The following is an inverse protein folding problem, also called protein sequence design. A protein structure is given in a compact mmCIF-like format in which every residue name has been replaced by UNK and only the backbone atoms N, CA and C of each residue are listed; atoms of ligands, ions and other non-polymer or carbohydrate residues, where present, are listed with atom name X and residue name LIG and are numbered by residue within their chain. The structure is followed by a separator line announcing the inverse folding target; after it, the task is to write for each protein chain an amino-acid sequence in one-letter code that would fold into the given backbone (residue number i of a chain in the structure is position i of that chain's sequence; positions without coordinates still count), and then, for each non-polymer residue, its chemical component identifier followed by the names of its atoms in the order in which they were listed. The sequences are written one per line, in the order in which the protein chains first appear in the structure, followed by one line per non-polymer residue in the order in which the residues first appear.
data_IF_271644897700
#
_entry.id   IF_271644897700
#
_cell.length_a   1.000
_cell.length_b   1.000
_cell.length_c   1.000
_cell.angle_alpha   90.00
_cell.angle_beta   90.00
_cell.angle_gamma   90.00
#
_symmetry.space_group_name_H-M   'P 1'
#
loop_
_entity.id
_entity.type
_entity.pdbx_description
1 polymer ?
#
# COMPACT_ATOMS: atom_id res chain seq x y z
N UNK A 1 -3.78 -14.99 26.23
CA UNK A 1 -3.36 -13.95 25.34
C UNK A 1 -4.83 -13.33 24.42
N UNK A 2 -5.03 -11.79 24.64
CA UNK A 2 -6.38 -11.30 24.85
C UNK A 2 -6.89 -10.77 23.37
N UNK A 3 -5.78 -10.19 22.65
CA UNK A 3 -5.40 -9.86 21.51
C UNK A 3 -5.30 -10.46 20.14
N UNK A 4 -5.26 -11.49 20.33
CA UNK A 4 -4.72 -12.69 19.26
C UNK A 4 -5.70 -12.62 17.75
N UNK A 5 -6.70 -12.17 17.88
CA UNK A 5 -7.99 -12.28 17.01
C UNK A 5 -7.84 -10.85 16.01
N UNK A 6 -7.11 -10.02 16.99
CA UNK A 6 -6.94 -8.63 16.15
C UNK A 6 -5.12 -8.28 15.13
N UNK A 7 -4.35 -8.70 16.04
CA UNK A 7 -2.92 -8.56 15.63
C UNK A 7 -2.38 -10.25 15.98
N UNK A 8 -1.75 -10.68 14.90
CA UNK A 8 -0.99 -11.72 14.65
C UNK A 8 0.42 -12.05 15.18
N UNK A 9 0.24 -12.95 16.28
CA UNK A 9 1.61 -13.31 16.71
C UNK A 9 2.24 -14.14 17.02
N UNK A 10 1.45 -15.02 16.14
CA UNK A 10 2.32 -16.88 16.01
C UNK A 10 2.28 -16.63 14.64
N UNK A 11 2.42 -17.74 14.29
CA UNK A 11 2.71 -17.74 12.39
C UNK A 11 0.91 -18.34 12.10
N UNK A 12 -0.02 -19.44 13.30
CA UNK A 12 -1.40 -19.83 12.84
C UNK A 12 -2.51 -18.61 12.83
N UNK A 13 -1.79 -17.41 13.36
CA UNK A 13 -3.00 -16.27 13.19
C UNK A 13 -2.85 -15.59 11.62
N UNK A 14 -1.63 -15.29 11.06
CA UNK A 14 -1.30 -14.79 9.64
C UNK A 14 -2.24 -15.38 8.76
N UNK A 15 -3.21 -13.90 8.07
CA UNK A 15 -4.47 -14.91 7.09
C UNK A 15 -5.70 -14.47 7.92
N UNK A 16 -5.40 -14.74 9.58
CA UNK A 16 -6.55 -14.68 10.01
C UNK A 16 -7.19 -13.59 11.07
N UNK A 17 -6.33 -13.11 11.43
CA UNK A 17 -6.26 -11.87 12.63
C UNK A 17 -6.26 -10.81 11.61
N UNK A 18 -7.12 -9.36 12.07
CA UNK A 18 -7.70 -8.53 11.34
C UNK A 18 -6.17 -7.80 10.74
N UNK A 19 -4.89 -7.60 11.80
CA UNK A 19 -3.80 -7.07 11.40
C UNK A 19 -2.86 -8.35 11.17
N UNK A 20 -1.96 -8.54 10.14
CA UNK A 20 -0.82 -9.40 10.07
C UNK A 20 0.70 -9.08 9.53
N UNK A 21 1.27 -9.38 9.24
CA UNK A 21 2.46 -8.92 8.98
C UNK A 21 2.58 -8.32 7.23
N UNK A 22 1.96 -9.12 7.07
CA UNK A 22 1.40 -8.99 5.27
C UNK A 22 0.23 -7.59 5.33
N UNK A 23 -0.48 -7.36 5.97
CA UNK A 23 -1.18 -5.75 6.58
C UNK A 23 0.11 -4.82 5.90
N UNK A 24 0.92 -4.37 6.88
CA UNK A 24 2.10 -3.76 6.39
C UNK A 24 2.51 -3.90 5.28
N UNK A 25 2.52 -4.92 4.70
CA UNK A 25 2.91 -5.00 2.87
C UNK A 25 1.85 -4.77 1.97
N UNK A 26 0.71 -4.30 2.46
CA UNK A 26 -0.32 -3.51 1.71
C UNK A 26 0.22 -2.14 2.00
N UNK A 27 0.50 -1.53 2.76
CA UNK A 27 0.38 -0.23 3.13
C UNK A 27 1.64 0.29 2.74
N UNK A 28 2.49 -0.90 2.58
CA UNK A 28 3.87 -0.35 1.50
C UNK A 28 3.55 -0.68 0.27
N UNK A 29 2.57 -1.05 -0.12
CA UNK A 29 2.11 -1.40 -1.62
C UNK A 29 1.58 -0.52 -2.34
N UNK A 30 0.59 0.24 -1.33
CA UNK A 30 -0.49 1.61 -1.67
C UNK A 30 0.73 2.81 -1.54
N UNK A 31 1.42 2.77 -0.59
CA UNK A 31 2.49 3.84 -0.93
C UNK A 31 3.35 3.82 -2.46
N UNK A 32 3.52 2.33 -2.33
CA UNK A 32 4.75 2.52 -4.06
C UNK A 32 3.40 2.10 -5.34
N UNK A 33 1.98 1.96 -5.27
CA UNK A 33 1.70 1.86 -6.34
C UNK A 33 0.84 3.30 -6.52
N UNK A 34 0.73 4.14 -5.48
CA UNK A 34 0.19 5.85 -5.57
C UNK A 34 1.15 6.56 -6.47
N UNK A 35 2.42 6.26 -5.59
CA UNK A 35 3.91 6.77 -6.45
C UNK A 35 3.83 6.24 -7.73
N UNK A 36 3.75 5.28 -7.89
CA UNK A 36 3.81 5.37 -9.72
C UNK A 36 2.70 5.54 -10.46
N UNK A 37 1.91 5.79 -10.33
CA UNK A 37 0.65 5.91 -10.64
C UNK A 37 0.27 7.95 -10.92
N UNK A 38 1.01 8.54 -9.42
CA UNK A 38 1.07 9.89 -9.71
C UNK A 38 2.25 10.74 -10.41
N UNK A 39 3.09 9.62 -10.99
CA UNK A 39 3.97 10.22 -12.81
C UNK A 39 2.58 10.80 -13.30
N UNK A 40 1.79 9.98 -13.54
CA UNK A 40 0.69 10.82 -14.53
C UNK A 40 0.43 11.80 -14.33
N UNK A 41 0.54 12.47 -12.80
CA UNK A 41 0.18 13.93 -12.56
C UNK A 41 1.02 15.00 -11.92
N UNK A 42 2.35 14.12 -11.65
CA UNK A 42 3.44 14.87 -11.00
C UNK A 42 4.14 15.85 -12.60
N UNK A 43 4.59 14.50 -13.54
CA UNK A 43 5.06 15.02 -14.49
C UNK A 43 4.16 16.38 -15.39
N UNK A 44 3.06 16.48 -15.68
CA UNK A 44 2.30 17.15 -16.31
C UNK A 44 2.66 18.64 -14.98
N UNK A 45 2.06 18.69 -14.32
CA UNK A 45 2.73 19.87 -13.28
C UNK A 45 3.84 20.11 -13.08
N UNK A 46 4.57 19.58 -13.60
CA UNK A 46 6.32 19.61 -13.77
C UNK A 46 6.61 21.05 -14.88
N UNK A 47 5.58 21.15 -15.91
CA UNK A 47 5.85 21.60 -16.94
C UNK A 47 5.46 22.99 -16.74
N UNK A 48 6.20 23.88 -17.25
CA UNK A 48 6.17 25.52 -17.49
C UNK A 48 4.62 26.00 -17.03
N UNK A 49 4.67 27.31 -16.67
CA UNK A 49 3.33 28.02 -16.32
C UNK A 49 2.51 28.16 -17.73
N UNK A 50 1.07 27.33 -17.43
CA UNK A 50 0.24 28.18 -18.81
C UNK A 50 0.07 26.97 -19.54
N UNK A 51 1.33 25.56 -19.64
CA UNK A 51 1.29 24.54 -20.33
C UNK A 51 0.80 23.75 -19.49
N UNK A 52 0.74 23.03 -18.32
CA UNK A 52 0.28 22.15 -17.40
C UNK A 52 -1.22 21.78 -17.76
N UNK A 53 -1.43 20.56 -18.00
CA UNK A 53 -2.54 20.03 -18.00
C UNK A 53 -2.46 18.48 -17.57
N UNK A 54 -2.88 18.39 -16.26
CA UNK A 54 -3.18 17.39 -15.39
C UNK A 54 -3.90 15.96 -16.40
N UNK A 55 -3.13 15.39 -16.55
CA UNK A 55 -3.53 13.85 -17.39
C UNK A 55 -4.48 12.97 -16.18
N UNK A 56 -4.10 12.80 -15.31
CA UNK A 56 -4.96 12.35 -14.32
C UNK A 56 -4.66 12.48 -12.85
N UNK A 57 -5.74 13.47 -12.20
CA UNK A 57 -5.93 13.77 -10.64
C UNK A 57 -5.72 12.66 -9.76
N UNK A 58 -4.68 13.78 -8.54
CA UNK A 58 -4.46 12.54 -7.68
C UNK A 58 -5.81 11.75 -6.97
N UNK A 59 -6.89 12.09 -7.08
CA UNK A 59 -7.92 11.25 -6.29
C UNK A 59 -8.46 10.07 -7.31
N UNK A 60 -7.93 10.51 -8.82
CA UNK A 60 -8.10 9.34 -9.37
C UNK A 60 -7.03 8.28 -9.49
N UNK A 61 -5.66 8.49 -9.23
CA UNK A 61 -4.74 7.76 -8.78
C UNK A 61 -5.13 6.84 -7.36
N UNK A 62 -5.56 7.83 -6.48
CA UNK A 62 -6.11 6.97 -5.42
C UNK A 62 -7.09 5.78 -5.06
N UNK A 63 -7.76 6.31 -6.20
CA UNK A 63 -8.98 4.58 -6.72
C UNK A 63 -8.35 3.80 -7.29
N UNK A 64 -7.80 3.72 -8.07
CA UNK A 64 -6.70 3.26 -9.21
C UNK A 64 -6.28 2.10 -8.14
N UNK A 65 -5.56 3.37 -6.81
CA UNK A 65 -4.65 2.32 -6.10
C UNK A 65 -5.27 1.08 -5.52
N UNK A 66 -6.41 1.84 -4.90
CA UNK A 66 -7.02 0.82 -4.13
C UNK A 66 -8.19 -0.14 -4.87
N UNK A 67 -8.48 -0.03 -6.21
CA UNK A 67 -9.07 -0.61 -7.15
C UNK A 67 -7.90 -1.88 -7.47
N UNK A 68 -6.26 -1.82 -7.75
CA UNK A 68 -5.68 -2.48 -7.92
C UNK A 68 -5.23 -3.53 -6.42
N UNK A 69 -5.60 -2.71 -5.42
CA UNK A 69 -5.51 -3.55 -3.99
C UNK A 69 -6.33 -4.52 -3.91
N UNK A 70 -7.55 -4.51 -4.44
CA UNK A 70 -8.74 -5.01 -4.45
C UNK A 70 -8.68 -6.43 -4.99
N UNK A 71 -8.38 -5.80 -6.22
CA UNK A 71 -7.42 -7.21 -7.51
C UNK A 71 -6.59 -7.89 -6.78
N UNK A 72 -5.47 -7.10 -5.99
CA UNK A 72 -4.50 -8.18 -5.24
C UNK A 72 -4.91 -9.07 -4.66
N UNK A 73 -5.62 -8.65 -3.53
CA UNK A 73 -6.62 -9.84 -2.98
C UNK A 73 -7.39 -10.68 -3.26
N UNK A 74 -8.24 -10.80 -4.35
CA UNK A 74 -8.79 -11.41 -4.96
C UNK A 74 -7.35 -12.54 -5.90
N UNK A 75 -6.66 -12.27 -6.20
CA UNK A 75 -5.27 -12.83 -6.72
C UNK A 75 -4.82 -13.51 -5.62
N UNK A 76 -4.96 -13.42 -4.58
CA UNK A 76 -4.04 -13.86 -3.80
C UNK A 76 -4.71 -14.92 -3.18
N UNK A 77 -6.10 -14.52 -2.69
CA UNK A 77 -7.14 -15.46 -2.38
C UNK A 77 -7.79 -16.46 -3.13
N UNK A 78 -7.03 -16.65 -4.47
CA UNK A 78 -7.50 -17.41 -5.59
C UNK A 78 -6.67 -17.82 -6.34
N UNK A 79 -6.00 -17.57 -7.29
CA UNK A 79 -5.06 -18.13 -8.08
C UNK A 79 -3.94 -17.90 -6.87
N UNK A 80 -3.32 -17.78 -6.22
CA UNK A 80 -2.14 -18.32 -5.01
C UNK A 80 -1.96 -19.15 -4.58
N UNK A 81 -3.26 -18.78 -3.93
CA UNK A 81 -3.96 -20.11 -2.75
C UNK A 81 -4.37 -21.79 -3.81
N UNK A 82 -4.58 -21.36 -5.36
CA UNK A 82 -5.04 -22.69 -5.58
C UNK A 82 -3.07 -22.79 -6.68
N UNK A 83 -2.07 -22.30 -6.64
CA UNK A 83 -0.93 -22.46 -6.84
C UNK A 83 -0.08 -22.77 -5.37
N UNK A 84 -0.49 -22.53 -4.50
CA UNK A 84 0.14 -23.46 -3.72
C UNK A 84 0.89 -22.36 -2.87
N UNK A 85 0.88 -21.02 -3.36
CA UNK A 85 2.05 -20.04 -3.31
C UNK A 85 1.89 -19.13 -1.54
N UNK A 86 0.82 -19.60 -1.34
CA UNK A 86 -0.01 -18.75 -0.93
C UNK A 86 0.82 -19.43 1.32
N UNK A 87 0.87 -18.12 1.91
CA UNK A 87 1.58 -18.83 2.94
C UNK A 87 0.46 -19.41 3.96
N UNK A 88 1.40 -20.78 4.20
CA UNK A 88 0.97 -21.97 5.27
C UNK A 88 -0.46 -22.28 4.06
N UNK A 89 -0.68 -22.33 3.23
CA UNK A 89 -1.59 -22.91 2.34
C UNK A 89 -2.95 -22.03 2.97
N UNK A 90 -3.05 -21.42 3.74
CA UNK A 90 -4.18 -20.69 4.38
C UNK A 90 -4.90 -19.23 3.29
N UNK A 91 -6.34 -19.46 3.30
CA UNK A 91 -7.09 -18.28 2.76
C UNK A 91 -7.16 -17.19 4.13
N UNK A 92 -6.88 -15.73 3.46
CA UNK A 92 -7.09 -14.76 4.42
C UNK A 92 -8.71 -14.69 5.27
N UNK A 93 -9.38 -14.47 6.22
CA UNK A 93 -10.19 -14.35 7.05
C UNK A 93 -10.75 -13.10 6.18
N UNK A 94 -12.00 -12.95 6.03
CA UNK A 94 -13.02 -11.47 5.64
C UNK A 94 -12.42 -10.06 6.12
N UNK A 95 -11.99 -10.31 7.36
CA UNK A 95 -11.43 -9.39 8.37
C UNK A 95 -10.46 -8.89 7.84
N UNK A 96 -9.27 -9.95 7.88
CA UNK A 96 -7.99 -9.68 7.33
C UNK A 96 -7.89 -9.27 5.59
N UNK A 97 -8.79 -9.63 5.35
CA UNK A 97 -8.54 -9.61 3.66
C UNK A 97 -9.51 -7.63 3.47
N UNK A 98 -10.28 -7.19 4.41
CA UNK A 98 -10.79 -5.91 4.08
C UNK A 98 -9.59 -5.10 4.99
N UNK A 99 -9.21 -5.41 5.81
CA UNK A 99 -8.04 -4.44 6.64
C UNK A 99 -7.09 -4.20 5.62
N UNK A 100 -6.59 -5.60 4.98
CA UNK A 100 -5.21 -5.14 4.01
C UNK A 100 -5.96 -3.52 2.90
N UNK A 101 -7.03 -4.73 1.81
CA UNK A 101 -7.50 -2.67 1.55
C UNK A 101 -7.54 -2.07 1.88
N UNK A 102 -8.06 -1.80 3.11
CA UNK A 102 -8.02 -0.52 4.02
C UNK A 102 -6.54 -0.22 4.50
N UNK A 103 -5.42 -1.12 4.20
CA UNK A 103 -4.43 -0.47 4.74
C UNK A 103 -3.43 0.47 3.13
N UNK A 104 -3.95 -0.71 2.33
CA UNK A 104 -3.41 -0.09 0.77
C UNK A 104 -4.47 1.33 0.70
N UNK A 105 -5.35 1.68 0.90
CA UNK A 105 -5.82 2.99 1.24
C UNK A 105 -5.26 3.71 1.88
N UNK A 106 -5.32 3.87 2.82
CA UNK A 106 -4.31 4.12 3.98
C UNK A 106 -3.03 4.65 3.16
N UNK A 107 -2.22 3.84 3.04
CA UNK A 107 -1.08 4.33 2.32
C UNK A 107 -0.97 5.33 1.47
N UNK A 108 -1.76 4.62 0.29
CA UNK A 108 -2.14 5.63 -0.96
C UNK A 108 -2.51 6.71 -1.14
N UNK A 109 -3.30 7.07 0.58
CA UNK A 109 -3.92 8.33 1.00
C UNK A 109 -2.92 9.42 1.97
N UNK A 110 -1.88 8.85 2.25
CA UNK A 110 -0.98 9.52 2.95
C UNK A 110 -0.10 9.98 1.80
N UNK A 111 0.46 8.84 0.99
CA UNK A 111 1.15 9.54 -0.34
C UNK A 111 0.13 10.66 -1.45
N UNK A 112 -0.79 10.76 -1.42
CA UNK A 112 -1.67 11.70 -1.71
C UNK A 112 -1.72 13.05 -0.95
N UNK A 113 -2.25 12.69 0.26
CA UNK A 113 -1.67 13.89 0.89
C UNK A 113 -0.58 14.95 0.53
N UNK A 114 0.46 14.19 1.00
CA UNK A 114 1.52 14.77 0.96
C UNK A 114 2.35 15.21 -0.97
N UNK A 115 1.61 14.74 -2.11
CA UNK A 115 1.56 15.09 -3.18
C UNK A 115 0.91 16.33 -3.43
N UNK A 116 -0.61 16.49 -2.67
CA UNK A 116 -1.12 17.95 -2.97
C UNK A 116 -0.36 18.80 -1.85
N UNK A 117 -0.31 18.85 -0.91
CA UNK A 117 0.79 19.88 0.03
C UNK A 117 2.04 19.98 -0.87
N UNK A 118 3.06 19.54 -1.39
CA UNK A 118 3.77 19.58 -2.09
C UNK A 118 3.80 20.35 -3.15
N UNK A 119 3.11 19.70 -4.47
CA UNK A 119 2.35 20.67 -5.10
C UNK A 119 1.64 21.84 -5.00
N UNK A 120 1.34 22.15 -3.53
CA UNK A 120 0.66 23.37 -3.36
C UNK A 120 1.50 24.59 -2.96
N UNK A 121 2.52 24.18 -2.81
CA UNK A 121 4.02 24.92 -2.12
C UNK A 121 5.09 25.53 -3.20
N UNK A 122 5.49 24.24 -3.57
CA UNK A 122 6.98 23.99 -4.47
C UNK A 122 6.52 23.12 -5.92
N UNK A 123 6.72 23.41 -6.74
CA UNK A 123 6.76 22.61 -7.93
C UNK A 123 7.68 21.61 -8.18
N UNK A 124 8.85 21.61 -7.84
CA UNK A 124 9.75 20.47 -7.97
C UNK A 124 8.98 19.05 -7.74
N UNK A 125 8.81 18.02 -8.55
CA UNK A 125 8.55 16.87 -8.06
C UNK A 125 9.24 15.71 -6.73
N UNK A 126 10.78 16.31 -7.49
CA UNK A 126 11.99 15.45 -6.71
C UNK A 126 12.00 14.84 -5.02
N UNK A 127 11.32 16.29 -4.69
CA UNK A 127 10.91 16.04 -3.01
C UNK A 127 9.53 15.06 -2.58
N UNK A 128 8.97 14.91 -3.38
CA UNK A 128 7.43 13.94 -3.36
C UNK A 128 8.27 12.73 -3.51
N UNK A 129 8.81 12.06 -4.77
CA UNK A 129 9.51 10.84 -4.94
C UNK A 129 10.52 10.60 -4.19
N UNK A 130 11.74 11.37 -3.06
CA UNK A 130 12.69 11.00 -2.55
C UNK A 130 12.11 10.32 -1.24
N UNK A 131 11.03 11.44 -0.80
CA UNK A 131 10.01 10.68 0.39
C UNK A 131 9.31 9.63 0.30
N UNK A 132 8.98 9.72 -0.87
CA UNK A 132 7.94 8.40 -0.87
C UNK A 132 9.05 7.25 -1.25
N UNK A 133 10.05 7.51 -1.97
CA UNK A 133 11.23 6.04 -1.78
C UNK A 133 11.22 5.54 -0.32
N UNK A 134 11.82 6.54 0.54
CA UNK A 134 12.40 6.16 2.01
C UNK A 134 11.22 6.02 2.37
N UNK A 135 9.89 6.35 2.57
CA UNK A 135 8.75 5.53 2.77
C UNK A 135 8.23 3.96 3.06
N UNK A 136 8.45 3.77 1.46
CA UNK A 136 8.71 2.39 0.85
C UNK A 136 9.36 1.27 1.82
N UNK A 137 10.71 2.28 1.40
CA UNK A 137 11.84 1.11 1.82
C UNK A 137 12.05 0.82 3.89
N UNK A 138 11.06 2.28 4.78
CA UNK A 138 10.46 2.10 5.98
C UNK A 138 9.99 1.29 6.31
N UNK A 139 8.54 1.35 5.18
CA UNK A 139 7.88 0.39 5.80
C UNK A 139 7.67 -1.33 5.51
N UNK A 140 8.68 -1.60 4.10
CA UNK A 140 8.99 -2.38 3.99
C UNK A 140 9.99 -2.86 4.87
N UNK A 141 10.83 -2.33 5.61
CA UNK A 141 12.12 -2.66 6.91
C UNK A 141 10.93 -3.45 7.99
N UNK A 142 9.90 -2.71 8.41
CA UNK A 142 9.17 -2.81 8.88
C UNK A 142 8.38 -4.34 9.24
N UNK A 143 8.03 -4.13 7.68
CA UNK A 143 7.20 -5.71 7.19
C UNK A 143 8.01 -6.95 7.46
N UNK A 144 9.82 -6.85 7.10
CA UNK A 144 10.77 -7.86 7.63
C UNK A 144 10.99 -7.64 8.98
N UNK A 145 10.78 -7.05 9.99
CA UNK A 145 11.19 -7.34 11.03
C UNK A 145 10.28 -8.02 11.89
N UNK A 146 8.68 -7.27 11.46
CA UNK A 146 7.30 -8.08 12.18
C UNK A 146 7.15 -9.57 11.39
N UNK A 147 8.01 -10.15 10.31
CA UNK A 147 7.53 -11.42 9.72
C UNK A 147 8.87 -12.54 10.22
N UNK A 148 9.51 -11.57 10.21
CA UNK A 148 11.09 -12.41 11.40
C UNK A 148 10.16 -12.49 12.64
N UNK A 149 9.64 -12.01 13.68
CA UNK A 149 9.13 -11.80 15.18
C UNK A 149 7.76 -13.02 15.39
N UNK A 150 7.04 -12.73 14.15
CA UNK A 150 5.54 -13.93 13.97
C UNK A 150 6.48 -15.07 13.55
N UNK A 151 7.72 -14.97 12.53
CA UNK A 151 7.77 -16.76 12.66
C UNK A 151 9.07 -17.17 13.91
N UNK A 152 9.22 -16.71 14.86
CA UNK A 152 10.14 -17.30 15.89
C UNK A 152 9.28 -18.40 16.81
#
# INVERSE_FOLDING_TARGET
MIGNWFIAEIPGEVGQSYIDFFSIGHLCGGIAIFLFFSLLYTIPMSKEDGTSQVYLPLWAVWIITVAIGILWELLENTILYDLGIKFEFRLDSIQNLVVDIIFVAIGAAGSWVFAHLLFKLHKSPWPYYIFGIINVILWLGIFIIWRYITLL
#
